data_IF_874734740911
#
_entry.id   IF_874734740911
#
_cell.length_a   1.000
_cell.length_b   1.000
_cell.length_c   1.000
_cell.angle_alpha   90.00
_cell.angle_beta   90.00
_cell.angle_gamma   90.00
#
_symmetry.space_group_name_H-M   'P 1'
#
loop_
_entity.id
_entity.type
_entity.pdbx_description
1 polymer ?
#
# COMPACT_ATOMS: atom_id res chain seq x y z
N UNK A 1 10.45 -37.54 25.60
CA UNK A 1 9.88 -36.65 25.13
C UNK A 1 7.96 -36.64 26.06
N UNK A 2 7.75 -36.03 26.39
CA UNK A 2 6.19 -36.32 27.23
C UNK A 2 5.15 -36.19 26.72
N UNK A 3 3.73 -36.66 26.86
CA UNK A 3 2.93 -37.05 25.70
C UNK A 3 2.14 -35.54 26.22
N UNK A 4 2.50 -34.43 27.32
CA UNK A 4 2.12 -33.39 27.49
C UNK A 4 2.93 -32.65 26.02
N UNK A 5 3.80 -32.42 25.61
CA UNK A 5 4.55 -31.68 24.68
C UNK A 5 4.17 -32.55 23.67
N UNK A 6 4.08 -33.28 23.68
CA UNK A 6 3.02 -33.62 22.07
C UNK A 6 2.44 -33.48 21.54
N UNK A 7 0.98 -33.07 22.45
CA UNK A 7 -0.26 -32.92 22.45
C UNK A 7 -0.25 -30.93 22.28
N UNK A 8 0.64 -30.33 23.20
CA UNK A 8 0.81 -29.23 22.77
C UNK A 8 1.31 -28.77 21.20
N UNK A 9 2.70 -29.43 21.09
CA UNK A 9 2.91 -29.51 20.33
C UNK A 9 2.15 -29.52 18.88
N UNK A 10 1.31 -30.66 18.55
CA UNK A 10 0.28 -30.76 17.39
C UNK A 10 -1.16 -29.79 17.28
N UNK A 11 -1.62 -29.16 18.80
CA UNK A 11 -2.15 -28.13 18.64
C UNK A 11 -1.71 -26.56 18.18
N UNK A 12 -0.33 -26.41 18.60
CA UNK A 12 0.28 -25.46 18.08
C UNK A 12 0.45 -25.30 16.35
N UNK A 13 0.99 -26.67 16.49
CA UNK A 13 1.31 -26.71 14.91
C UNK A 13 0.20 -26.60 13.77
N UNK A 14 -1.36 -26.81 14.41
CA UNK A 14 -3.13 -27.29 13.51
C UNK A 14 -2.94 -25.27 14.25
N UNK A 15 -3.16 -24.55 14.90
CA UNK A 15 -3.62 -23.44 15.12
C UNK A 15 -2.46 -22.45 14.06
N UNK A 16 -1.41 -22.52 14.03
CA UNK A 16 -0.32 -22.01 12.50
C UNK A 16 -1.03 -22.30 11.51
N UNK A 17 -1.17 -23.66 10.84
CA UNK A 17 -1.91 -23.95 9.94
C UNK A 17 -3.45 -23.21 9.71
N UNK A 18 -4.43 -23.23 10.98
CA UNK A 18 -5.51 -22.64 10.54
C UNK A 18 -5.11 -20.67 9.82
N UNK A 19 -4.00 -20.29 10.66
CA UNK A 19 -3.93 -19.07 10.68
C UNK A 19 -2.92 -18.81 9.57
N UNK A 20 -2.41 -19.66 8.49
CA UNK A 20 -2.19 -19.65 7.34
C UNK A 20 -3.41 -19.61 6.60
N UNK A 21 -4.08 -20.17 6.30
CA UNK A 21 -5.60 -20.66 5.73
C UNK A 21 -5.87 -18.99 5.89
N UNK A 22 -6.46 -18.84 7.06
CA UNK A 22 -7.51 -17.18 6.92
C UNK A 22 -6.59 -15.78 6.78
N UNK A 23 -5.02 -15.84 6.63
CA UNK A 23 -4.64 -15.15 5.88
C UNK A 23 -4.64 -14.72 4.15
N UNK A 24 -4.53 -16.13 4.07
CA UNK A 24 -4.64 -16.37 2.24
C UNK A 24 -6.42 -15.89 2.25
N UNK A 25 -7.31 -16.67 2.74
CA UNK A 25 -8.69 -16.32 2.40
C UNK A 25 -9.23 -14.66 3.04
N UNK A 26 -8.33 -14.34 3.86
CA UNK A 26 -8.76 -12.17 3.44
C UNK A 26 -7.56 -11.86 2.53
N UNK A 27 -6.78 -12.42 2.15
CA UNK A 27 -5.94 -11.90 0.85
C UNK A 27 -6.96 -11.59 -0.18
N UNK A 28 -7.60 -13.41 -0.46
CA UNK A 28 -8.46 -13.33 -1.63
C UNK A 28 -9.25 -12.53 -1.84
N UNK A 29 -10.20 -12.54 -0.53
CA UNK A 29 -11.17 -11.35 -0.32
C UNK A 29 -10.46 -9.91 -0.88
N UNK A 30 -9.78 -9.46 -0.24
CA UNK A 30 -9.00 -7.95 -0.47
C UNK A 30 -8.92 -7.73 -2.34
N UNK A 31 -7.74 -9.11 -3.13
CA UNK A 31 -7.88 -9.02 -4.48
C UNK A 31 -9.42 -9.01 -5.28
N UNK A 32 -10.27 -9.72 -4.74
CA UNK A 32 -11.68 -9.75 -5.71
C UNK A 32 -12.38 -9.09 -4.98
N UNK A 33 -12.11 -7.81 -4.10
CA UNK A 33 -12.88 -6.94 -3.86
C UNK A 33 -12.21 -5.42 -4.81
N UNK A 34 -10.82 -4.86 -4.76
CA UNK A 34 -10.54 -4.88 -5.59
C UNK A 34 -10.54 -4.57 -7.07
N UNK A 35 -10.23 -6.18 -7.68
CA UNK A 35 -11.17 -6.85 -8.73
C UNK A 35 -12.10 -6.26 -9.12
N UNK A 36 -13.11 -6.31 -8.35
CA UNK A 36 -14.65 -5.64 -8.13
C UNK A 36 -14.73 -4.26 -8.66
N UNK A 37 -13.55 -3.32 -8.31
CA UNK A 37 -13.15 -2.10 -8.48
C UNK A 37 -12.97 -1.43 -10.21
N UNK A 38 -11.74 -2.77 -11.13
CA UNK A 38 -11.81 -2.72 -12.39
C UNK A 38 -11.05 -4.11 -12.53
N UNK A 39 -10.49 -3.45 -13.89
CA UNK A 39 -9.52 -4.94 -15.10
C UNK A 39 -8.09 -4.31 -14.60
N UNK A 40 -8.01 -3.02 -14.46
CA UNK A 40 -5.66 -2.90 -14.54
C UNK A 40 -5.92 -2.55 -12.87
N UNK A 41 -4.62 -3.27 -12.65
CA UNK A 41 -3.56 -3.19 -11.52
C UNK A 41 -2.48 -2.43 -11.99
N UNK A 42 -2.53 -1.36 -11.19
CA UNK A 42 -0.85 -0.86 -11.17
C UNK A 42 -0.29 -0.50 -10.11
N UNK A 43 0.65 -1.01 -9.70
CA UNK A 43 1.69 -0.88 -8.47
C UNK A 43 3.17 -0.72 -8.49
N UNK A 44 3.80 -0.10 -7.72
CA UNK A 44 5.22 -0.12 -7.31
C UNK A 44 5.70 -1.68 -7.06
N UNK A 45 7.12 -1.93 -7.76
CA UNK A 45 7.64 -3.14 -7.40
C UNK A 45 8.16 -2.79 -5.84
N UNK A 46 7.62 -4.33 -4.90
CA UNK A 46 7.97 -4.54 -3.81
C UNK A 46 8.59 -5.36 -3.37
N UNK A 47 9.77 -5.82 -3.17
CA UNK A 47 10.20 -7.17 -2.79
C UNK A 47 9.87 -7.20 -1.38
N UNK A 48 8.98 -7.85 -0.86
CA UNK A 48 8.57 -8.39 0.90
C UNK A 48 9.66 -8.94 1.25
N UNK A 49 10.84 -9.35 0.41
CA UNK A 49 11.69 -10.18 1.59
C UNK A 49 12.84 -8.88 2.12
N UNK A 50 12.63 -8.09 1.35
CA UNK A 50 13.92 -7.16 1.68
C UNK A 50 13.52 -6.22 2.64
N UNK A 51 11.99 -5.98 2.88
CA UNK A 51 11.54 -5.47 3.87
C UNK A 51 11.41 -6.08 5.15
N UNK A 52 11.46 -7.24 5.03
CA UNK A 52 11.63 -8.19 6.13
C UNK A 52 13.26 -8.49 7.02
N UNK A 53 13.60 -7.88 6.24
CA UNK A 53 15.60 -8.36 6.84
C UNK A 53 15.93 -7.35 7.58
N UNK A 54 16.71 -7.47 8.77
CA UNK A 54 16.99 -7.16 9.92
C UNK A 54 18.06 -5.80 9.44
N UNK A 55 18.02 -4.46 9.91
CA UNK A 55 18.94 -3.99 9.63
C UNK A 55 20.26 -4.00 10.38
N UNK A 56 21.73 -3.81 9.22
CA UNK A 56 22.85 -4.27 9.71
C UNK A 56 23.34 -3.69 10.60
N UNK A 57 23.15 -2.59 10.71
CA UNK A 57 23.94 -1.47 11.74
C UNK A 57 22.98 -1.73 12.91
N UNK A 58 23.62 -1.74 14.19
CA UNK A 58 23.22 -2.12 15.43
C UNK A 58 22.21 -1.43 15.99
N UNK A 59 21.66 -0.30 15.88
CA UNK A 59 20.10 0.05 16.41
C UNK A 59 19.23 -0.43 15.94
N UNK A 60 18.65 -0.57 17.48
CA UNK A 60 17.55 -1.48 17.63
C UNK A 60 16.31 -1.13 16.68
N UNK A 61 16.07 -1.36 15.36
CA UNK A 61 14.96 -0.82 14.37
C UNK A 61 14.31 -1.41 14.57
N UNK A 62 12.72 -1.17 15.02
CA UNK A 62 11.29 -1.72 15.63
C UNK A 62 11.04 -3.32 14.45
N UNK A 63 11.16 -4.37 14.94
CA UNK A 63 11.00 -5.38 13.72
C UNK A 63 9.76 -5.53 13.74
N UNK A 64 9.69 -4.88 12.11
CA UNK A 64 8.45 -5.35 11.29
C UNK A 64 8.07 -6.04 10.44
N UNK A 65 8.81 -7.18 10.63
CA UNK A 65 9.00 -9.01 9.80
C UNK A 65 7.83 -9.73 9.93
N UNK A 66 7.48 -9.55 11.35
CA UNK A 66 5.91 -10.62 11.62
C UNK A 66 5.03 -9.56 11.38
N UNK A 67 4.44 -8.46 11.13
CA UNK A 67 3.45 -8.05 10.98
C UNK A 67 3.72 -7.92 9.59
N UNK A 68 4.85 -7.50 8.76
CA UNK A 68 4.78 -8.27 7.04
C UNK A 68 4.55 -9.29 6.58
N UNK A 69 5.02 -10.25 7.39
CA UNK A 69 4.88 -11.80 7.41
C UNK A 69 3.41 -11.96 7.45
N UNK A 70 2.70 -11.41 8.35
CA UNK A 70 1.35 -11.80 8.77
C UNK A 70 0.31 -10.91 7.94
N UNK A 71 0.79 -9.96 6.83
CA UNK A 71 0.02 -9.26 5.98
C UNK A 71 0.43 -10.05 4.33
N UNK A 72 0.75 -10.69 4.41
CA UNK A 72 1.23 -11.43 3.19
C UNK A 72 1.48 -11.10 1.73
N UNK A 73 2.06 -9.79 2.13
CA UNK A 73 2.49 -9.00 0.48
C UNK A 73 2.75 -9.80 -0.76
N UNK A 74 3.78 -11.12 -0.54
CA UNK A 74 4.15 -11.09 -1.80
C UNK A 74 3.06 -12.10 -2.42
N UNK A 75 2.07 -12.71 -1.41
CA UNK A 75 0.81 -13.39 -2.07
C UNK A 75 -0.09 -12.64 -2.37
N UNK A 76 -0.28 -11.58 -1.77
CA UNK A 76 -1.33 -10.93 -2.87
C UNK A 76 -0.70 -9.92 -3.93
N UNK A 77 0.65 -10.11 -3.93
CA UNK A 77 1.00 -9.42 -5.47
C UNK A 77 0.53 -10.77 -6.67
N UNK A 78 1.16 -12.05 -6.14
CA UNK A 78 0.72 -12.86 -7.52
C UNK A 78 -0.53 -13.45 -7.33
N UNK A 79 -1.46 -12.91 -6.08
CA UNK A 79 -2.94 -13.34 -6.28
C UNK A 79 -3.37 -12.27 -7.46
N UNK A 80 -3.33 -10.65 -7.18
CA UNK A 80 -3.51 -9.35 -8.08
C UNK A 80 -2.77 -10.06 -9.33
N UNK A 81 -1.93 -10.69 -9.66
CA UNK A 81 -0.95 -10.79 -11.10
C UNK A 81 -1.78 -11.75 -11.62
N UNK A 82 -2.32 -12.70 -11.30
CA UNK A 82 -3.29 -13.55 -11.62
C UNK A 82 -4.47 -13.38 -11.87
N UNK A 83 -5.46 -12.46 -11.57
CA UNK A 83 -6.75 -12.35 -11.54
C UNK A 83 -6.79 -10.94 -12.00
N UNK A 84 -6.10 -10.00 -12.36
CA UNK A 84 -6.35 -9.16 -13.06
C UNK A 84 -6.31 -8.97 -14.09
N UNK A 85 -6.53 -8.73 -15.70
CA UNK A 85 -6.72 -8.82 -16.70
C UNK A 85 -5.50 -8.40 -17.01
N UNK A 86 -5.05 -6.81 -16.78
CA UNK A 86 -3.73 -5.63 -16.99
C UNK A 86 -2.94 -5.47 -15.38
N UNK A 87 -2.09 -6.62 -14.88
CA UNK A 87 -1.13 -6.04 -13.57
C UNK A 87 0.54 -5.27 -14.22
N UNK A 88 0.31 -4.54 -13.47
CA UNK A 88 1.74 -3.30 -14.24
C UNK A 88 2.51 -3.00 -13.13
N UNK A 89 3.08 -3.60 -13.13
CA UNK A 89 4.86 -2.77 -12.18
C UNK A 89 5.08 -1.81 -12.96
N UNK A 90 5.36 -0.26 -12.11
CA UNK A 90 5.74 1.20 -12.54
C UNK A 90 7.65 0.55 -12.66
N UNK A 91 8.20 1.17 -13.38
CA UNK A 91 9.24 1.30 -13.04
C UNK A 91 10.15 2.07 -11.73
N UNK A 92 11.20 1.80 -11.23
CA UNK A 92 11.75 2.39 -10.17
C UNK A 92 11.51 3.54 -9.89
N UNK A 93 12.23 4.23 -11.31
CA UNK A 93 12.00 5.47 -11.82
C UNK A 93 10.89 6.48 -11.72
N UNK A 94 9.53 5.81 -11.57
CA UNK A 94 8.26 6.51 -11.58
C UNK A 94 8.02 7.27 -9.95
N UNK A 95 9.00 7.11 -9.26
CA UNK A 95 8.73 7.56 -7.75
C UNK A 95 7.58 8.77 -8.06
N UNK A 96 6.26 8.29 -7.64
CA UNK A 96 4.75 8.61 -7.82
C UNK A 96 4.97 9.57 -6.24
N UNK A 97 5.33 9.57 -5.29
CA UNK A 97 5.51 10.05 -4.42
C UNK A 97 6.45 11.33 -3.98
N UNK A 98 7.41 11.64 -5.11
CA UNK A 98 7.53 12.64 -5.32
C UNK A 98 7.05 13.68 -6.32
N UNK A 99 6.69 13.37 -7.46
CA UNK A 99 5.99 14.45 -8.38
C UNK A 99 5.29 15.37 -7.64
N UNK A 100 5.35 16.49 -8.47
CA UNK A 100 4.08 17.19 -8.34
C UNK A 100 3.38 17.50 -9.40
N UNK A 101 1.88 17.15 -9.52
CA UNK A 101 1.72 17.60 -10.99
C UNK A 101 1.48 19.21 -11.45
N UNK A 102 1.29 19.67 -10.42
CA UNK A 102 1.05 21.26 -10.75
C UNK A 102 2.49 22.27 -10.71
N UNK A 103 3.42 22.29 -10.28
CA UNK A 103 4.93 22.63 -10.50
C UNK A 103 5.80 21.04 -12.18
N UNK A 104 4.98 20.08 -12.23
CA UNK A 104 6.06 19.04 -13.15
C UNK A 104 6.74 18.76 -12.88
N UNK A 105 6.98 18.99 -11.68
CA UNK A 105 8.68 18.40 -10.81
C UNK A 105 8.77 17.55 -10.34
N UNK A 106 9.89 16.63 -9.43
CA UNK A 106 10.20 15.97 -8.44
C UNK A 106 10.74 16.45 -7.28
N UNK A 107 9.93 16.61 -6.45
CA UNK A 107 10.40 17.11 -5.16
C UNK A 107 10.66 16.00 -4.15
N UNK A 108 11.60 16.10 -3.37
CA UNK A 108 11.88 14.78 -2.36
C UNK A 108 11.89 15.54 -0.94
N UNK A 109 10.42 14.22 -0.41
CA UNK A 109 9.46 15.05 0.48
C UNK A 109 10.36 13.63 1.93
N UNK A 110 10.21 14.31 3.06
CA UNK A 110 10.40 13.40 4.21
C UNK A 110 9.35 12.35 4.19
N UNK A 111 9.99 11.00 4.71
CA UNK A 111 9.16 9.76 4.78
C UNK A 111 8.56 9.96 6.22
N UNK A 112 8.46 11.07 7.04
CA UNK A 112 7.40 11.69 8.14
C UNK A 112 6.74 12.27 8.15
N UNK A 113 6.73 12.75 6.78
CA UNK A 113 5.88 14.00 6.16
C UNK A 113 4.71 13.23 5.29
N UNK A 114 3.30 13.20 6.27
CA UNK A 114 2.56 12.57 5.40
C UNK A 114 1.05 13.32 4.78
N UNK A 115 1.12 14.47 4.94
CA UNK A 115 0.37 15.22 4.72
C UNK A 115 1.19 16.39 3.94
N UNK A 116 1.34 17.37 3.01
CA UNK A 116 1.97 18.19 2.10
C UNK A 116 1.11 19.03 1.23
N UNK A 117 1.89 20.38 1.24
CA UNK A 117 1.06 20.96 0.29
C UNK A 117 2.09 21.15 -1.39
N UNK A 118 0.93 20.54 -2.27
CA UNK A 118 1.37 20.72 -3.62
C UNK A 118 2.32 22.49 -3.89
N UNK A 119 2.53 22.60 -4.84
CA UNK A 119 3.54 24.02 -5.31
C UNK A 119 2.09 25.01 -5.51
N UNK A 120 0.80 24.82 -6.04
CA UNK A 120 -0.61 25.38 -6.10
C UNK A 120 -0.96 25.77 -4.37
N UNK A 121 -0.40 25.30 -3.20
CA UNK A 121 -1.15 25.01 -2.21
C UNK A 121 -1.63 24.07 -1.31
N UNK A 122 -2.27 23.39 -2.42
CA UNK A 122 -3.26 22.12 -2.00
C UNK A 122 -2.48 21.18 -0.91
N UNK A 123 -3.62 20.99 0.16
CA UNK A 123 -3.01 19.60 1.05
C UNK A 123 -3.44 18.74 0.45
N UNK A 124 -2.24 17.39 0.23
CA UNK A 124 -2.46 16.15 -0.02
C UNK A 124 -1.84 15.32 0.96
N UNK A 125 -2.86 14.28 1.37
CA UNK A 125 -2.49 12.52 1.65
C UNK A 125 -1.69 12.06 0.85
N UNK A 126 -0.07 11.74 1.71
CA UNK A 126 1.14 11.22 0.94
C UNK A 126 0.80 9.98 -0.03
N UNK A 127 -0.03 9.29 0.46
CA UNK A 127 -0.12 8.04 -0.14
C UNK A 127 -1.39 7.59 -1.08
N UNK A 128 -2.83 8.14 -0.76
CA UNK A 128 -3.51 8.79 -1.54
C UNK A 128 -3.18 9.47 -2.79
N UNK A 129 -2.21 10.30 -2.67
CA UNK A 129 -2.42 10.76 -3.98
C UNK A 129 -0.92 10.39 -4.33
N UNK A 130 -0.51 9.35 -4.13
CA UNK A 130 0.54 8.69 -4.59
C UNK A 130 -0.14 7.33 -5.86
N UNK A 131 -1.58 7.02 -4.97
CA UNK A 131 -2.16 6.23 -5.75
C UNK A 131 -2.70 6.67 -6.69
N UNK A 132 -3.23 8.11 -6.63
CA UNK A 132 -3.86 8.65 -7.86
C UNK A 132 -2.92 8.90 -9.19
N UNK A 133 -1.40 9.45 -8.72
CA UNK A 133 -0.32 9.22 -9.83
C UNK A 133 -0.03 7.87 -10.11
N UNK A 134 -0.39 6.69 -9.92
CA UNK A 134 0.01 5.58 -10.25
C UNK A 134 -1.61 5.15 -11.07
N UNK A 135 -2.79 5.95 -10.84
CA UNK A 135 -3.63 5.81 -11.97
C UNK A 135 -3.19 6.58 -12.91
N UNK A 136 -2.91 7.48 -12.78
CA UNK A 136 -2.75 8.35 -14.09
C UNK A 136 -1.46 8.00 -14.91
N UNK A 137 -0.88 6.72 -14.89
CA UNK A 137 0.15 6.09 -15.93
C UNK A 137 -0.58 5.98 -17.13
N UNK A 138 0.05 6.84 -18.26
CA UNK A 138 0.47 5.86 -19.35
C UNK A 138 1.10 4.78 -19.72
N UNK A 139 0.23 3.98 -19.94
CA UNK A 139 0.50 2.65 -19.96
C UNK A 139 1.32 2.02 -21.13
N UNK A 140 1.39 3.16 -22.26
CA UNK A 140 2.70 2.57 -23.15
C UNK A 140 3.86 3.61 -23.32
N UNK A 141 3.68 4.48 -22.12
CA UNK A 141 4.99 5.02 -21.92
C UNK A 141 5.88 4.57 -20.47
N UNK A 142 4.98 4.18 -19.94
CA UNK A 142 5.27 3.86 -18.27
C UNK A 142 5.97 5.37 -17.61
N UNK A 143 5.19 6.02 -18.08
CA UNK A 143 5.42 7.78 -16.81
C UNK A 143 4.01 8.21 -16.79
N UNK A 144 3.77 9.42 -15.64
CA UNK A 144 2.78 10.17 -15.59
C UNK A 144 2.49 11.14 -16.63
N UNK A 145 1.21 10.32 -16.58
CA UNK A 145 0.58 11.34 -17.82
C UNK A 145 -0.05 12.89 -16.80
N UNK A 146 0.62 13.67 -17.60
CA UNK A 146 0.38 14.63 -16.79
C UNK A 146 -1.29 15.49 -17.18
N UNK A 147 -1.49 15.70 -18.42
CA UNK A 147 -3.05 16.20 -19.05
C UNK A 147 -4.05 14.86 -18.11
N UNK A 148 -3.52 13.48 -18.06
CA UNK A 148 -4.67 12.93 -16.98
C UNK A 148 -4.57 13.21 -15.66
N UNK A 149 -3.25 13.87 -15.14
CA UNK A 149 -3.53 14.20 -13.63
C UNK A 149 -4.03 15.67 -13.53
N UNK A 150 -3.84 16.62 -14.15
CA UNK A 150 -4.58 17.65 -14.50
C UNK A 150 -6.35 17.58 -14.84
N UNK A 151 -7.22 16.70 -15.57
CA UNK A 151 -8.71 16.91 -15.67
C UNK A 151 -8.76 15.87 -14.32
N UNK A 152 -8.16 14.38 -13.88
CA UNK A 152 -8.64 14.39 -12.36
C UNK A 152 -8.44 14.47 -11.47
N UNK A 153 -7.68 15.21 -11.47
CA UNK A 153 -7.43 15.84 -9.86
C UNK A 153 -8.17 16.36 -8.77
N UNK A 154 -9.67 17.30 -9.35
CA UNK A 154 -10.26 17.48 -8.88
C UNK A 154 -11.00 16.62 -8.04
N UNK A 155 -11.60 15.82 -9.23
CA UNK A 155 -12.73 14.45 -8.41
C UNK A 155 -11.91 13.84 -7.31
N UNK A 156 -10.29 13.51 -7.37
CA UNK A 156 -9.71 12.83 -6.78
C UNK A 156 -9.33 13.12 -5.57
N UNK A 157 -9.44 14.57 -5.35
CA UNK A 157 -9.08 15.57 -4.47
C UNK A 157 -10.24 15.58 -3.59
N UNK A 158 -11.54 15.70 -4.41
CA UNK A 158 -12.65 15.75 -3.65
C UNK A 158 -13.31 14.03 -2.72
N UNK A 159 -12.78 12.82 -3.59
CA UNK A 159 -12.46 11.58 -2.97
C UNK A 159 -11.84 11.70 -1.51
N UNK A 160 -10.39 12.60 -1.97
CA UNK A 160 -9.65 12.19 -0.76
C UNK A 160 -10.09 12.71 0.21
N UNK A 161 -10.84 14.09 0.60
CA UNK A 161 -11.27 14.77 1.21
C UNK A 161 -12.59 13.85 1.81
N UNK A 162 -13.40 13.15 1.19
CA UNK A 162 -14.49 12.57 1.92
C UNK A 162 -13.93 11.41 2.96
N UNK A 163 -12.85 10.93 1.82
CA UNK A 163 -12.05 9.34 2.65
C UNK A 163 -11.93 9.60 3.82
N UNK A 164 -10.97 11.10 3.99
CA UNK A 164 -10.70 11.31 5.49
C UNK A 164 -11.36 11.79 6.41
N UNK A 165 -12.60 12.68 5.86
CA UNK A 165 -13.57 13.05 6.96
C UNK A 165 -14.48 11.66 7.71
N UNK A 166 -14.38 10.85 6.39
CA UNK A 166 -15.14 8.99 6.67
C UNK A 166 -14.29 8.81 7.89
N UNK A 167 -13.27 8.59 7.73
CA UNK A 167 -12.02 8.31 8.93
C UNK A 167 -11.79 8.83 10.18
N UNK A 168 -12.08 10.06 10.06
CA UNK A 168 -12.48 11.33 11.42
C UNK A 168 -13.61 10.81 11.75
N UNK A 169 -14.82 10.80 10.96
CA UNK A 169 -16.27 10.61 11.99
C UNK A 169 -16.60 9.19 12.34
N UNK A 170 -15.72 8.26 11.65
CA UNK A 170 -15.69 6.42 12.42
C UNK A 170 -15.15 6.68 13.44
N UNK A 171 -14.19 7.43 13.70
CA UNK A 171 -13.09 6.95 14.36
C UNK A 171 -11.91 5.87 13.92
N UNK A 172 -11.44 5.67 12.45
CA UNK A 172 -10.73 4.46 12.14
C UNK A 172 -9.37 5.27 12.35
N UNK A 173 -8.36 4.38 13.33
CA UNK A 173 -7.09 4.60 13.32
C UNK A 173 -6.37 3.95 12.28
N UNK A 174 -6.28 4.68 11.50
CA UNK A 174 -4.79 4.51 10.13
C UNK A 174 -3.66 4.69 10.24
N UNK A 175 -3.01 3.36 10.82
CA UNK A 175 -1.51 4.29 11.15
C UNK A 175 -0.61 4.32 10.53
N UNK A 176 0.35 5.42 10.66
CA UNK A 176 0.93 5.94 10.15
C UNK A 176 0.45 6.99 8.70
N UNK A 177 -0.78 7.48 8.58
CA UNK A 177 -1.42 8.38 7.73
C UNK A 177 -1.34 9.16 8.08
N UNK A 178 -0.74 10.07 9.06
CA UNK A 178 -1.08 11.45 9.09
C UNK A 178 -1.99 12.18 9.50
N UNK A 179 -3.50 11.23 9.18
CA UNK A 179 -5.06 11.85 9.54
C UNK A 179 -5.28 11.44 11.23
N UNK A 180 -5.49 12.82 11.59
CA UNK A 180 -5.72 12.75 12.65
C UNK A 180 -7.02 12.32 13.82
N UNK A 181 -7.48 11.49 14.33
CA UNK A 181 -8.34 11.04 14.74
C UNK A 181 -8.76 11.62 16.43
N UNK A 182 -9.89 12.45 16.77
CA UNK A 182 -9.62 13.03 18.02
C UNK A 182 -10.15 11.56 18.62
#
# INVERSE_FOLDING_TARGET
MSNRYKKLRTKHTELCRINAINRHLAVHEDVNELRSLGDVFVTEPKNAKKLQKKAKTGKRKKRFGRSIKNRCPGYFQSQAKRKFRIYVEVPNDYKASQYDHTSDEYIKKSLSQRMYKLQDGTMVQRDLYSSFLLYCIDLNTNKIDKNKCIHEFEKQYKNQNETIEYIQMNQIKVMNSGIKVN
#
